data_IF_555836323081
#
_entry.id   IF_555836323081
#
_cell.length_a   1.000
_cell.length_b   1.000
_cell.length_c   1.000
_cell.angle_alpha   90.00
_cell.angle_beta   90.00
_cell.angle_gamma   90.00
#
_symmetry.space_group_name_H-M   'P 1'
#
loop_
_entity.id
_entity.type
_entity.pdbx_description
1 polymer ?
#
# COMPACT_ATOMS: atom_id res chain seq x y z
N UNK A 1 -33.50 -20.44 -1.35
CA UNK A 1 -32.09 -20.41 -2.39
C UNK A 1 -31.55 -18.73 -2.01
N UNK A 2 -30.16 -18.41 -1.08
CA UNK A 2 -29.56 -17.90 -0.80
C UNK A 2 -28.62 -17.24 -1.99
N UNK A 3 -28.50 -16.32 -2.52
CA UNK A 3 -27.01 -16.10 -3.47
C UNK A 3 -26.01 -16.26 -2.33
N UNK A 4 -24.83 -17.10 -3.11
CA UNK A 4 -23.83 -17.09 -2.51
C UNK A 4 -22.75 -16.08 -2.57
N UNK A 5 -22.14 -15.52 -1.42
CA UNK A 5 -21.33 -13.96 -1.58
C UNK A 5 -20.19 -14.74 -2.32
N UNK A 6 -19.97 -13.53 -4.11
CA UNK A 6 -18.95 -13.59 -4.70
C UNK A 6 -18.10 -13.12 -4.00
N UNK A 7 -16.76 -13.45 -3.16
CA UNK A 7 -15.50 -12.97 -2.99
C UNK A 7 -14.67 -12.83 -3.80
N UNK A 8 -13.79 -11.70 -4.09
CA UNK A 8 -12.26 -11.66 -4.80
C UNK A 8 -11.47 -12.50 -4.31
N UNK A 9 -10.86 -13.28 -4.58
CA UNK A 9 -9.33 -13.73 -4.38
C UNK A 9 -8.77 -12.57 -3.31
N UNK A 10 -8.27 -11.79 -3.46
CA UNK A 10 -8.27 -10.73 -2.82
C UNK A 10 -8.78 -10.77 -1.30
N UNK A 11 -10.16 -10.64 -1.45
CA UNK A 11 -11.18 -10.74 -0.46
C UNK A 11 -10.78 -12.06 0.58
N UNK A 12 -10.38 -12.65 0.01
CA UNK A 12 -10.17 -14.45 0.60
C UNK A 12 -8.88 -14.13 1.40
N UNK A 13 -7.62 -13.63 0.74
CA UNK A 13 -6.67 -14.02 0.81
C UNK A 13 -6.68 -12.86 2.39
N UNK A 14 -7.27 -11.59 2.49
CA UNK A 14 -6.86 -10.98 3.22
C UNK A 14 -7.92 -11.00 4.64
N UNK A 15 -8.89 -12.31 4.74
CA UNK A 15 -9.69 -13.15 5.71
C UNK A 15 -8.44 -13.61 6.07
N UNK A 16 -7.46 -14.03 5.72
CA UNK A 16 -6.70 -15.47 6.17
C UNK A 16 -5.42 -14.78 6.76
N UNK A 17 -5.18 -13.17 6.69
CA UNK A 17 -3.84 -12.66 7.07
C UNK A 17 -3.85 -12.48 8.54
N UNK A 18 -3.02 -12.64 9.57
CA UNK A 18 -2.92 -12.23 10.95
C UNK A 18 -3.60 -10.72 11.24
N UNK A 19 -4.31 -10.62 12.33
CA UNK A 19 -4.97 -9.65 12.81
C UNK A 19 -3.83 -8.17 12.96
N UNK A 20 -2.26 -9.19 13.47
CA UNK A 20 -1.10 -8.62 13.37
C UNK A 20 -0.15 -8.09 12.53
N UNK A 21 -0.90 -8.75 11.17
CA UNK A 21 -0.57 -7.60 10.33
C UNK A 21 -1.43 -6.40 9.44
N UNK A 22 -2.51 -6.47 10.02
CA UNK A 22 -3.31 -5.27 9.49
C UNK A 22 -2.40 -4.15 10.31
N UNK A 23 -2.36 -3.14 9.54
CA UNK A 23 -2.49 -1.53 10.09
C UNK A 23 -2.99 -0.70 10.85
N UNK A 24 -2.43 -0.01 12.24
CA UNK A 24 -3.19 0.44 13.23
C UNK A 24 -4.31 0.79 12.57
N UNK A 25 -5.14 1.05 13.38
CA UNK A 25 -6.64 2.24 13.03
C UNK A 25 -6.04 3.49 13.19
N UNK A 26 -5.29 3.66 13.77
CA UNK A 26 -4.92 5.75 13.40
C UNK A 26 -4.01 5.39 12.45
N UNK A 27 -3.79 4.74 11.59
CA UNK A 27 -3.07 4.77 10.28
C UNK A 27 -3.22 4.52 9.12
N UNK A 28 -3.13 5.17 8.10
CA UNK A 28 -3.22 4.83 6.77
C UNK A 28 -1.96 4.20 6.31
N UNK A 29 -2.11 4.20 4.74
CA UNK A 29 -0.85 3.53 3.98
C UNK A 29 -1.20 4.43 2.83
N UNK A 30 -0.02 5.50 2.39
CA UNK A 30 0.02 5.92 1.29
C UNK A 30 0.95 5.64 0.29
N UNK A 31 0.42 5.59 -0.69
CA UNK A 31 1.19 4.23 -1.73
C UNK A 31 1.64 5.42 -2.95
N UNK A 32 2.75 5.62 -3.44
CA UNK A 32 3.74 6.22 -4.39
C UNK A 32 3.54 5.39 -5.14
N UNK A 33 3.35 5.55 -6.59
CA UNK A 33 3.86 4.61 -8.34
C UNK A 33 4.70 5.01 -8.82
N UNK A 34 5.49 4.50 -9.71
CA UNK A 34 6.56 4.98 -11.06
C UNK A 34 6.95 3.67 -11.14
N UNK A 35 7.55 3.58 -12.86
CA UNK A 35 8.39 3.17 -13.68
C UNK A 35 9.44 2.67 -12.93
N UNK A 36 10.33 3.57 -12.20
CA UNK A 36 11.34 3.19 -11.65
C UNK A 36 11.28 3.55 -10.25
N UNK A 37 11.97 3.48 -9.34
CA UNK A 37 12.11 3.39 -8.26
C UNK A 37 12.13 5.35 -7.65
N UNK A 38 13.11 5.96 -8.68
CA UNK A 38 13.71 6.91 -8.37
C UNK A 38 12.16 7.67 -8.67
N UNK A 39 11.46 7.34 -10.35
CA UNK A 39 10.21 7.79 -10.63
C UNK A 39 9.24 7.81 -9.49
N UNK A 40 8.95 6.73 -8.10
CA UNK A 40 7.97 6.45 -7.39
C UNK A 40 8.22 7.63 -5.93
N UNK A 41 9.36 7.69 -5.88
CA UNK A 41 10.12 8.34 -5.02
C UNK A 41 9.83 10.24 -5.31
N UNK A 42 9.69 10.28 -6.47
CA UNK A 42 9.60 11.76 -7.01
C UNK A 42 7.77 12.07 -6.97
N UNK A 43 7.33 11.09 -7.22
CA UNK A 43 5.68 11.12 -7.24
C UNK A 43 5.21 11.52 -5.61
N UNK A 44 5.99 10.87 -4.61
CA UNK A 44 5.70 11.51 -3.10
C UNK A 44 6.11 12.87 -2.90
N UNK A 45 7.44 13.05 -3.66
CA UNK A 45 7.79 14.79 -3.24
C UNK A 45 7.33 15.42 -3.90
N UNK A 46 6.19 15.47 -5.03
CA UNK A 46 4.90 16.10 -5.35
C UNK A 46 3.99 15.98 -4.85
N UNK A 47 3.77 14.94 -3.85
CA UNK A 47 2.62 14.76 -2.14
C UNK A 47 3.30 16.04 -1.48
N UNK A 48 4.24 16.40 -1.64
CA UNK A 48 4.51 16.92 -0.27
C UNK A 48 5.02 15.88 0.62
N UNK A 49 5.49 14.63 0.69
CA UNK A 49 5.94 14.17 1.86
C UNK A 49 6.99 14.93 2.46
N UNK A 50 7.66 15.43 3.25
CA UNK A 50 8.77 16.01 3.85
C UNK A 50 10.26 15.45 3.67
N UNK A 51 10.05 14.06 4.13
CA UNK A 51 11.21 13.02 3.51
C UNK A 51 11.01 12.32 3.24
N UNK A 52 11.22 11.72 1.66
CA UNK A 52 10.82 10.97 0.33
C UNK A 52 11.72 10.05 1.28
N UNK A 53 12.72 9.76 1.39
CA UNK A 53 13.53 8.51 1.89
C UNK A 53 12.68 8.03 2.84
N UNK A 54 12.24 8.51 3.49
CA UNK A 54 11.98 7.98 4.99
C UNK A 54 10.48 7.06 4.59
N UNK A 55 10.42 5.99 3.56
CA UNK A 55 9.30 5.12 3.03
C UNK A 55 9.21 3.98 3.98
N UNK A 56 8.31 3.64 4.71
CA UNK A 56 7.96 2.50 5.47
C UNK A 56 8.19 1.14 4.58
N UNK A 57 7.91 0.57 3.36
CA UNK A 57 7.96 -0.04 2.86
C UNK A 57 8.12 -0.55 1.22
N UNK A 58 8.34 -1.18 0.38
CA UNK A 58 8.57 -0.76 -0.66
C UNK A 58 8.28 -1.88 -1.31
N UNK A 59 7.30 -2.37 -2.82
CA UNK A 59 7.70 -3.42 -3.49
C UNK A 59 7.69 -2.82 -5.53
N UNK A 60 7.96 -3.93 -5.96
CA UNK A 60 8.17 -3.88 -7.69
C UNK A 60 6.77 -5.15 -8.18
N UNK A 61 5.42 -4.47 -8.27
CA UNK A 61 4.47 -5.18 -8.81
C UNK A 61 4.38 -4.99 -10.31
N UNK A 62 4.16 -5.74 -11.32
CA UNK A 62 4.08 -5.99 -12.60
C UNK A 62 4.88 -5.25 -12.91
N UNK A 63 6.05 -5.03 -13.20
CA UNK A 63 7.26 -3.86 -13.51
C UNK A 63 7.02 -2.43 -12.72
N UNK A 64 6.49 -1.83 -11.98
CA UNK A 64 5.53 -0.82 -11.63
C UNK A 64 6.61 -1.19 -10.20
N UNK A 65 7.51 0.15 -9.79
CA UNK A 65 8.34 0.31 -8.54
C UNK A 65 7.17 1.21 -7.62
N UNK A 66 6.74 0.50 -6.50
CA UNK A 66 5.68 1.17 -5.51
C UNK A 66 6.45 1.21 -4.35
N UNK A 67 6.47 2.90 -3.35
CA UNK A 67 6.84 3.11 -2.31
C UNK A 67 5.62 3.09 -1.09
N UNK A 68 5.38 3.30 -0.07
CA UNK A 68 4.78 2.87 0.99
C UNK A 68 4.94 3.74 2.06
N UNK A 69 4.18 4.70 2.93
CA UNK A 69 4.12 5.41 3.92
C UNK A 69 3.34 5.60 5.22
N UNK A 70 3.94 4.88 5.88
CA UNK A 70 2.57 5.19 7.24
C UNK A 70 2.11 6.76 7.95
N UNK A 71 0.82 7.46 7.39
CA UNK A 71 0.70 8.28 7.80
C UNK A 71 -0.69 8.52 8.98
N UNK A 72 -0.44 9.13 9.94
CA UNK A 72 -1.58 9.14 10.77
C UNK A 72 -2.71 9.86 10.71
N UNK A 73 -3.67 9.62 10.95
CA UNK A 73 -5.12 10.36 10.52
C UNK A 73 -5.84 10.82 11.68
#
# INVERSE_FOLDING_TARGET
MTTPLITTLIDEQVAELPESQAMPGDRVLMLFKGPTFAAAMHQAELASIENPQAWNCRACICGESTLGYEVRV
#
